data_IF_618454858719
#
_entry.id   IF_618454858719
#
_cell.length_a   1.000
_cell.length_b   1.000
_cell.length_c   1.000
_cell.angle_alpha   90.00
_cell.angle_beta   90.00
_cell.angle_gamma   90.00
#
_symmetry.space_group_name_H-M   'P 1'
#
loop_
_entity.id
_entity.type
_entity.pdbx_description
1 polymer ?
#
# COMPACT_ATOMS: atom_id res chain seq x y z
N UNK A 1 -14.99 -19.95 5.83
CA UNK A 1 -15.59 -20.63 4.50
C UNK A 1 -15.53 -19.28 3.61
N UNK A 2 -15.19 -19.96 2.66
CA UNK A 2 -15.14 -18.75 1.65
C UNK A 2 -16.63 -18.62 1.05
N UNK A 3 -16.67 -16.91 0.64
CA UNK A 3 -18.44 -16.88 0.06
C UNK A 3 -18.06 -16.64 -1.39
N UNK A 4 -18.91 -17.38 -2.08
CA UNK A 4 -18.58 -17.63 -3.43
C UNK A 4 -20.02 -17.10 -4.22
N UNK A 5 -20.97 -16.42 -3.41
CA UNK A 5 -22.02 -15.76 -4.11
C UNK A 5 -22.38 -14.10 -3.57
N UNK A 6 -21.28 -13.36 -2.94
CA UNK A 6 -21.29 -12.27 -3.22
C UNK A 6 -22.98 -11.35 -3.07
N UNK A 7 -22.40 -10.10 -3.95
CA UNK A 7 -24.12 -9.46 -3.94
C UNK A 7 -24.93 -10.35 -5.09
N UNK A 8 -24.34 -11.86 -6.31
CA UNK A 8 -25.19 -12.22 -6.25
C UNK A 8 -25.73 -11.38 -8.06
N UNK A 9 -26.70 -11.82 -8.66
CA UNK A 9 -27.27 -11.27 -9.80
C UNK A 9 -27.82 -9.98 -10.06
N UNK A 10 -28.17 -9.71 -8.52
CA UNK A 10 -28.69 -8.54 -8.20
C UNK A 10 -28.21 -7.29 -7.02
N UNK A 11 -26.76 -6.77 -7.34
CA UNK A 11 -25.92 -6.55 -7.09
C UNK A 11 -26.59 -4.70 -5.99
N UNK A 12 -26.40 -4.50 -5.11
CA UNK A 12 -26.99 -3.14 -4.38
C UNK A 12 -26.68 -1.82 -4.99
N UNK A 13 -27.41 -1.04 -4.89
CA UNK A 13 -26.91 0.72 -5.64
C UNK A 13 -25.94 1.33 -4.93
N UNK A 14 -24.73 1.38 -5.28
CA UNK A 14 -23.46 2.17 -4.33
C UNK A 14 -23.80 3.66 -4.13
N UNK A 15 -24.81 4.22 -4.32
CA UNK A 15 -25.49 5.70 -4.02
C UNK A 15 -24.28 6.48 -4.03
N UNK A 16 -23.21 6.56 -4.95
CA UNK A 16 -22.30 7.21 -5.04
C UNK A 16 -22.33 8.87 -4.73
N UNK A 17 -22.13 9.64 -4.19
CA UNK A 17 -21.70 10.68 -3.79
C UNK A 17 -22.53 11.88 -5.36
N UNK A 18 -22.84 13.17 -4.95
CA UNK A 18 -23.59 13.60 -6.42
C UNK A 18 -24.06 12.81 -7.27
N UNK A 19 -25.04 11.79 -7.09
CA UNK A 19 -25.57 10.99 -7.69
C UNK A 19 -25.02 10.44 -9.51
N UNK A 20 -23.61 10.25 -8.70
CA UNK A 20 -22.58 9.60 -9.36
C UNK A 20 -23.11 8.23 -10.13
N UNK A 21 -22.42 7.96 -11.17
CA UNK A 21 -22.88 6.72 -11.96
C UNK A 21 -21.95 5.51 -11.65
N UNK A 22 -20.21 6.42 -11.24
CA UNK A 22 -19.40 5.69 -11.46
C UNK A 22 -18.15 6.50 -10.18
N UNK A 23 -17.49 5.82 -9.33
CA UNK A 23 -16.44 6.32 -8.75
C UNK A 23 -14.93 6.14 -9.40
N UNK A 24 -14.07 6.89 -9.36
CA UNK A 24 -12.86 6.87 -9.97
C UNK A 24 -11.91 7.23 -9.28
N UNK A 25 -11.30 6.65 -8.38
CA UNK A 25 -10.04 6.42 -8.16
C UNK A 25 -8.57 6.28 -8.29
N UNK A 26 -7.50 7.18 -8.13
CA UNK A 26 -6.58 7.33 -8.45
C UNK A 26 -5.68 6.58 -7.60
N UNK A 27 -5.08 6.03 -7.87
CA UNK A 27 -3.39 5.23 -6.73
C UNK A 27 -2.67 5.59 -7.42
N UNK A 28 -1.36 5.79 -6.63
CA UNK A 28 0.23 5.61 -6.74
C UNK A 28 0.57 4.90 -5.54
N UNK A 29 1.24 3.46 -6.13
CA UNK A 29 1.53 2.96 -5.40
C UNK A 29 3.37 3.71 -4.98
N UNK A 30 3.86 3.83 -3.70
CA UNK A 30 4.98 4.84 -3.43
C UNK A 30 5.54 3.37 -2.89
N UNK A 31 6.49 2.32 -3.17
CA UNK A 31 6.92 1.79 -2.48
C UNK A 31 8.62 1.54 -2.58
N UNK A 32 9.72 2.44 -2.90
CA UNK A 32 10.65 3.04 -3.99
C UNK A 32 11.41 2.68 -2.88
N UNK A 33 12.15 1.90 -1.87
CA UNK A 33 13.01 1.99 -1.01
C UNK A 33 12.88 0.95 0.13
N UNK A 34 11.43 0.33 -0.13
CA UNK A 34 11.01 -0.78 0.23
C UNK A 34 11.10 -2.33 0.41
N UNK A 35 11.79 -2.35 -1.10
CA UNK A 35 12.20 -3.33 -1.47
C UNK A 35 13.29 -4.27 -0.92
N UNK A 36 13.27 -5.28 -1.34
CA UNK A 36 14.23 -6.46 -0.49
C UNK A 36 15.83 -6.16 -0.76
N UNK A 37 16.84 -5.65 -0.30
CA UNK A 37 18.11 -5.37 -0.71
C UNK A 37 19.13 -5.80 0.72
N UNK A 38 20.22 -6.10 0.21
CA UNK A 38 21.16 -6.65 0.87
C UNK A 38 21.93 -5.51 2.07
N UNK A 39 21.62 -4.20 1.32
CA UNK A 39 21.59 -3.43 2.18
C UNK A 39 20.81 -2.69 3.55
N UNK A 40 19.81 -3.18 3.24
CA UNK A 40 18.93 -2.94 4.87
C UNK A 40 19.13 -4.70 5.60
N UNK A 41 19.81 -5.15 5.22
CA UNK A 41 20.10 -6.67 5.77
C UNK A 41 19.51 -8.02 5.12
N UNK A 42 18.83 -7.74 4.19
CA UNK A 42 17.86 -8.83 3.28
C UNK A 42 19.11 -9.92 3.00
N UNK A 43 18.67 -10.84 3.13
CA UNK A 43 19.80 -12.64 2.12
C UNK A 43 20.15 -12.32 1.09
N UNK A 44 18.96 -11.75 0.47
CA UNK A 44 19.48 -11.35 -1.61
C UNK A 44 18.36 -10.34 -1.83
N UNK A 45 19.31 -10.06 -2.92
CA UNK A 45 18.13 -8.65 -3.93
C UNK A 45 16.96 -8.99 -4.19
N UNK A 46 16.43 -7.69 -4.12
CA UNK A 46 15.00 -7.70 -4.95
C UNK A 46 14.87 -8.28 -6.57
N UNK A 47 14.37 -8.93 -7.72
CA UNK A 47 14.53 -9.08 -8.81
C UNK A 47 12.99 -8.91 -9.66
N UNK A 48 11.91 -8.28 -8.71
CA UNK A 48 10.23 -7.60 -9.15
C UNK A 48 10.94 -6.49 -10.24
N UNK A 49 10.60 -6.55 -11.22
CA UNK A 49 10.74 -5.75 -12.39
C UNK A 49 12.37 -5.44 -12.87
N UNK A 50 12.64 -7.00 -12.32
CA UNK A 50 14.38 -6.77 -13.71
C UNK A 50 13.87 -6.96 -15.18
N UNK A 51 14.97 -6.63 -15.85
CA UNK A 51 14.76 -7.20 -17.52
C UNK A 51 14.38 -8.08 -17.53
N UNK A 52 15.26 -9.33 -17.18
CA UNK A 52 14.66 -11.09 -16.61
C UNK A 52 13.30 -11.04 -16.14
N UNK A 53 12.70 -12.06 -17.32
CA UNK A 53 11.39 -12.37 -16.34
C UNK A 53 11.67 -13.67 -15.08
N UNK A 54 11.21 -13.39 -13.88
CA UNK A 54 11.51 -14.85 -12.93
C UNK A 54 12.88 -14.84 -12.68
N UNK A 55 14.17 -14.15 -13.17
CA UNK A 55 15.19 -13.80 -12.38
C UNK A 55 15.41 -14.39 -11.15
N UNK A 56 16.23 -15.34 -10.92
CA UNK A 56 16.59 -15.48 -9.27
C UNK A 56 17.14 -14.66 -8.50
N UNK A 57 16.96 -14.39 -7.67
CA UNK A 57 17.54 -13.68 -6.25
C UNK A 57 18.86 -13.83 -6.05
N UNK A 58 20.29 -13.24 -5.92
CA UNK A 58 21.07 -13.58 -5.68
C UNK A 58 22.02 -12.70 -4.15
N UNK A 59 22.35 -13.32 -3.29
CA UNK A 59 22.66 -12.98 -2.15
C UNK A 59 24.16 -11.20 -2.49
N UNK A 60 23.29 -10.55 -3.35
CA UNK A 60 24.66 -9.05 -3.68
C UNK A 60 23.47 -8.01 -4.22
N UNK A 61 23.74 -6.99 -3.89
CA UNK A 61 23.39 -6.01 -5.07
C UNK A 61 23.18 -6.24 -6.13
N UNK A 62 21.53 -5.69 -6.85
CA UNK A 62 21.34 -5.79 -8.24
C UNK A 62 21.02 -4.16 -8.51
N UNK A 63 22.40 -3.63 -8.89
CA UNK A 63 22.49 -2.46 -9.30
C UNK A 63 21.03 -2.18 -10.27
N UNK A 64 20.92 -2.59 -11.63
CA UNK A 64 20.37 -2.53 -12.46
C UNK A 64 18.54 -2.51 -11.57
N UNK A 65 18.46 -3.39 -10.85
CA UNK A 65 16.81 -3.47 -9.96
C UNK A 65 16.59 -1.75 -9.18
N UNK A 66 18.05 -1.70 -8.41
CA UNK A 66 18.09 -0.58 -7.61
C UNK A 66 17.52 0.63 -8.31
N UNK A 67 18.68 0.66 -9.42
CA UNK A 67 18.22 1.94 -10.37
C UNK A 67 17.05 2.13 -10.88
N UNK A 68 16.09 1.05 -11.31
CA UNK A 68 15.03 1.25 -11.44
C UNK A 68 13.76 1.89 -10.21
N UNK A 69 14.05 1.37 -9.08
CA UNK A 69 13.72 1.68 -8.11
C UNK A 69 14.20 3.36 -7.46
N UNK A 70 14.91 3.64 -7.59
CA UNK A 70 15.33 5.09 -7.33
C UNK A 70 14.63 5.72 -8.93
N UNK A 71 14.94 5.65 -9.83
CA UNK A 71 13.96 6.35 -11.02
C UNK A 71 12.77 6.65 -10.51
N UNK A 72 11.61 5.90 -10.13
CA UNK A 72 10.46 5.95 -9.47
C UNK A 72 10.12 6.95 -8.55
N UNK A 73 11.31 6.96 -7.33
CA UNK A 73 11.23 8.06 -6.81
C UNK A 73 12.21 9.38 -6.88
N UNK A 74 12.99 9.70 -7.93
CA UNK A 74 13.65 10.53 -8.15
C UNK A 74 12.96 11.26 -9.26
N UNK A 75 12.52 10.45 -10.26
CA UNK A 75 11.74 10.99 -11.70
C UNK A 75 10.03 10.52 -11.51
N UNK A 76 9.65 8.84 -11.73
CA UNK A 76 8.10 8.91 -11.74
C UNK A 76 7.47 9.46 -10.93
N UNK A 77 7.43 9.45 -9.86
CA UNK A 77 6.82 10.24 -8.59
C UNK A 77 6.83 11.30 -8.80
N UNK A 78 7.56 12.12 -9.39
CA UNK A 78 7.35 14.20 -9.64
C UNK A 78 7.09 13.84 -11.03
N UNK A 79 6.58 13.27 -12.28
CA UNK A 79 5.91 13.39 -12.95
C UNK A 79 4.43 13.22 -12.75
N UNK A 80 4.18 12.13 -12.14
CA UNK A 80 3.17 11.96 -11.55
C UNK A 80 2.19 12.80 -11.15
N UNK A 81 2.99 13.63 -9.71
CA UNK A 81 2.53 14.73 -8.90
C UNK A 81 2.11 15.91 -10.12
N UNK A 82 2.72 16.27 -10.92
CA UNK A 82 2.82 17.36 -11.44
C UNK A 82 1.17 16.94 -12.11
N UNK A 83 1.65 15.85 -12.62
CA UNK A 83 0.18 15.73 -13.82
C UNK A 83 -0.61 16.01 -12.57
N UNK A 84 -1.03 14.59 -12.09
CA UNK A 84 -2.51 14.69 -10.75
C UNK A 84 -2.87 16.38 -10.47
N UNK A 85 -1.32 17.11 -10.06
CA UNK A 85 -1.74 18.39 -9.70
C UNK A 85 -2.21 19.38 -11.25
N UNK A 86 -1.87 19.58 -12.29
CA UNK A 86 -2.10 20.62 -13.09
C UNK A 86 -3.73 19.94 -13.53
N UNK A 87 -3.94 18.51 -13.19
CA UNK A 87 -5.95 18.37 -13.57
C UNK A 87 -6.70 18.49 -11.92
N UNK A 88 -6.28 18.80 -11.08
CA UNK A 88 -6.74 18.83 -9.80
C UNK A 88 -7.50 17.56 -9.49
N UNK A 89 -7.18 16.21 -10.01
CA UNK A 89 -7.10 15.00 -9.25
C UNK A 89 -6.77 14.80 -8.20
N UNK A 90 -8.06 14.19 -7.28
CA UNK A 90 -7.23 13.78 -5.84
C UNK A 90 -6.90 12.31 -6.02
N UNK A 91 -6.25 12.15 -5.21
CA UNK A 91 -5.00 10.72 -5.45
C UNK A 91 -5.06 10.40 -3.85
N UNK A 92 -4.99 8.62 -4.13
CA UNK A 92 -4.69 8.08 -2.81
C UNK A 92 -3.12 7.42 -2.63
N UNK A 93 -2.34 7.45 -1.97
CA UNK A 93 -1.05 7.28 -1.82
C UNK A 93 -1.37 5.26 -0.99
N UNK A 94 -1.02 4.33 -1.57
CA UNK A 94 -0.23 3.15 -0.84
C UNK A 94 1.17 3.57 -1.25
N UNK A 95 1.54 3.53 0.61
CA UNK A 95 2.74 3.83 0.59
C UNK A 95 3.26 3.11 1.86
N UNK A 96 4.66 2.29 1.58
CA UNK A 96 5.51 1.81 2.36
C UNK A 96 5.86 2.84 3.01
N UNK A 97 5.93 2.49 4.70
CA UNK A 97 6.53 3.54 5.32
C UNK A 97 8.02 3.73 5.55
N UNK A 98 8.49 2.67 5.12
CA UNK A 98 10.11 2.67 4.95
C UNK A 98 10.70 3.74 3.69
N UNK A 99 9.56 3.17 2.56
CA UNK A 99 9.68 3.84 1.61
C UNK A 99 9.66 5.65 1.93
N UNK A 100 8.52 6.00 2.21
CA UNK A 100 8.41 7.32 2.76
C UNK A 100 9.00 8.08 3.62
N UNK A 101 9.59 7.03 4.37
CA UNK A 101 10.73 7.49 5.74
C UNK A 101 11.83 7.91 4.80
N UNK A 102 12.50 7.58 3.54
CA UNK A 102 13.29 7.88 2.68
C UNK A 102 13.35 8.82 1.83
N UNK A 103 12.58 9.34 1.98
CA UNK A 103 12.00 10.45 0.89
C UNK A 103 11.10 11.37 1.46
N UNK A 104 11.37 12.05 2.22
CA UNK A 104 10.58 13.42 2.88
C UNK A 104 10.06 14.14 2.20
N UNK A 105 10.74 14.96 1.01
CA UNK A 105 10.27 15.69 -0.22
C UNK A 105 9.32 15.56 -0.48
N UNK A 106 8.89 14.38 -1.05
CA UNK A 106 7.39 13.22 -1.70
C UNK A 106 6.78 13.28 -0.88
N UNK A 107 6.96 13.00 0.76
CA UNK A 107 5.70 12.78 1.91
C UNK A 107 5.18 14.35 1.75
N UNK A 108 5.90 15.49 1.79
CA UNK A 108 5.41 16.48 1.87
C UNK A 108 4.99 17.34 0.50
N UNK A 109 5.47 16.90 -0.32
CA UNK A 109 4.62 17.02 -1.24
C UNK A 109 3.53 16.44 -1.74
N UNK A 110 3.03 15.01 -1.32
CA UNK A 110 1.54 14.19 -1.48
C UNK A 110 0.48 15.10 -0.25
N UNK A 111 1.08 15.63 1.29
CA UNK A 111 0.21 16.42 1.64
C UNK A 111 -0.06 17.61 1.71
N UNK A 112 0.94 18.72 1.00
CA UNK A 112 0.67 19.94 0.46
C UNK A 112 -0.43 19.69 -0.53
N UNK A 113 -0.76 18.68 -1.71
CA UNK A 113 -1.46 18.23 -2.19
C UNK A 113 -2.89 17.95 -2.04
N UNK A 114 -2.83 17.74 -0.85
CA UNK A 114 -3.69 17.17 -0.09
C UNK A 114 -4.01 15.40 -0.79
N UNK A 115 -3.43 14.56 -0.48
CA UNK A 115 -3.58 13.39 -0.64
C UNK A 115 -3.77 12.85 -0.25
N UNK A 116 -4.63 11.50 -0.15
CA UNK A 116 -4.46 10.63 1.21
C UNK A 116 -3.26 10.00 0.91
N UNK A 117 -2.21 9.80 2.33
CA UNK A 117 -1.71 8.56 2.24
C UNK A 117 -2.43 7.60 3.31
N UNK A 118 -2.65 6.42 2.82
CA UNK A 118 -2.73 5.03 3.11
C UNK A 118 -1.36 4.28 3.18
N UNK A 119 -1.54 3.28 4.40
CA UNK A 119 -0.64 2.54 4.81
C UNK A 119 -0.77 1.47 3.72
N UNK A 120 0.69 1.17 3.08
CA UNK A 120 0.95 -0.06 2.48
C UNK A 120 2.50 -0.94 3.26
N UNK A 121 1.76 -1.38 4.40
CA UNK A 121 2.80 -1.46 5.01
C UNK A 121 4.14 -1.07 5.59
N UNK A 122 5.36 -1.69 6.40
CA UNK A 122 6.54 -1.49 6.45
C UNK A 122 7.64 -1.63 5.67
N UNK A 123 7.50 -2.82 5.23
CA UNK A 123 8.59 -2.66 3.66
C UNK A 123 7.39 -3.18 3.23
N UNK A 124 7.87 -3.51 1.52
CA UNK A 124 7.38 -4.47 0.24
C UNK A 124 7.85 -5.56 0.20
N UNK A 125 7.53 -6.78 1.43
CA UNK A 125 7.46 -8.10 1.19
C UNK A 125 5.99 -8.58 1.26
N UNK A 126 6.69 -9.67 0.97
CA UNK A 126 5.85 -10.88 0.48
C UNK A 126 5.62 -11.63 1.81
N UNK A 127 4.74 -11.18 2.99
CA UNK A 127 4.05 -11.86 4.02
C UNK A 127 3.94 -13.05 4.29
N UNK A 128 3.47 -13.78 3.11
CA UNK A 128 3.01 -15.71 3.33
C UNK A 128 3.41 -16.19 3.90
N UNK A 129 4.78 -15.86 4.14
CA UNK A 129 6.11 -17.05 4.78
C UNK A 129 6.33 -16.56 5.90
N UNK A 130 5.79 -14.83 6.22
CA UNK A 130 6.54 -14.31 7.31
C UNK A 130 5.78 -14.86 8.80
N UNK A 131 6.65 -15.04 10.21
CA UNK A 131 5.88 -15.24 11.28
C UNK A 131 5.26 -14.20 11.28
N UNK A 132 3.60 -14.65 12.42
CA UNK A 132 2.84 -14.26 12.61
C UNK A 132 3.20 -12.22 13.43
N UNK A 133 4.32 -12.82 14.39
CA UNK A 133 4.76 -12.02 15.47
C UNK A 133 5.57 -10.99 14.82
N UNK A 134 6.14 -11.35 13.73
CA UNK A 134 6.91 -10.50 12.69
C UNK A 134 6.33 -9.64 12.01
N UNK A 135 4.80 -10.04 11.47
CA UNK A 135 4.12 -9.53 10.58
C UNK A 135 3.50 -8.08 11.16
N UNK A 136 3.11 -8.86 12.68
CA UNK A 136 3.00 -7.71 13.80
C UNK A 136 3.67 -7.07 14.29
N UNK A 137 5.19 -6.94 13.95
CA UNK A 137 5.51 -5.79 14.70
C UNK A 137 5.47 -4.86 13.16
N UNK A 138 6.11 -6.00 11.90
CA UNK A 138 5.96 -4.84 10.83
C UNK A 138 4.72 -3.73 10.81
N UNK A 139 3.52 -4.13 11.27
CA UNK A 139 2.37 -2.86 11.34
C UNK A 139 2.51 -2.15 12.26
N UNK A 140 2.74 -2.55 13.38
CA UNK A 140 3.25 -1.41 14.20
C UNK A 140 4.39 -0.60 14.04
N UNK A 141 5.18 -0.35 13.41
CA UNK A 141 6.26 -0.06 13.09
C UNK A 141 5.84 1.16 11.44
N UNK A 142 5.08 -0.03 10.98
CA UNK A 142 4.53 1.04 9.99
C UNK A 142 3.64 2.08 10.38
N UNK A 143 2.57 1.93 11.08
CA UNK A 143 1.87 2.78 11.69
C UNK A 143 2.40 4.24 11.78
N UNK A 144 3.39 3.75 13.02
CA UNK A 144 4.13 4.75 13.85
C UNK A 144 4.90 5.89 13.15
N UNK A 145 5.54 4.85 12.10
CA UNK A 145 6.34 5.69 10.85
C UNK A 145 5.56 6.46 10.10
N UNK A 146 4.36 6.43 9.95
CA UNK A 146 3.22 6.97 8.96
C UNK A 146 2.96 8.20 10.07
N UNK A 147 2.64 7.48 10.95
CA UNK A 147 2.24 9.11 12.09
C UNK A 147 3.10 9.95 12.68
N UNK A 148 4.56 9.89 12.56
CA UNK A 148 5.73 10.35 12.66
C UNK A 148 6.03 11.87 10.94
N UNK A 149 5.94 11.00 9.95
CA UNK A 149 5.69 11.72 8.92
C UNK A 149 5.01 12.42 8.63
N UNK A 150 3.43 12.26 8.72
CA UNK A 150 2.46 12.74 8.43
C UNK A 150 1.65 13.20 9.30
N UNK A 151 1.74 13.09 10.62
CA UNK A 151 1.31 14.21 11.61
C UNK A 151 0.22 13.61 12.54
N UNK A 152 -0.72 12.09 11.28
CA UNK A 152 -1.87 11.45 11.87
C UNK A 152 -1.64 10.06 11.16
N UNK A 153 -2.31 8.78 12.11
CA UNK A 153 -2.55 7.62 11.75
C UNK A 153 -3.17 7.41 10.50
N UNK A 154 -2.96 6.24 9.48
CA UNK A 154 -3.20 5.99 8.27
C UNK A 154 -4.56 5.82 8.54
N UNK A 155 -5.91 6.29 7.26
CA UNK A 155 -6.92 5.97 7.81
C UNK A 155 -7.22 4.31 6.79
N UNK A 156 -6.38 3.93 5.72
CA UNK A 156 -6.56 2.98 5.18
C UNK A 156 -5.83 2.14 4.71
N UNK A 157 -5.61 0.66 4.39
CA UNK A 157 -4.41 -0.53 4.44
C UNK A 157 -4.66 -1.08 3.13
N UNK A 158 -3.58 -1.51 2.79
CA UNK A 158 -2.95 -2.08 1.53
C UNK A 158 -1.68 -2.82 1.75
N UNK A 159 -1.38 -3.68 1.42
CA UNK A 159 -0.33 -4.61 1.36
C UNK A 159 0.08 -5.34 0.35
N UNK A 160 -1.27 -5.65 -0.75
CA UNK A 160 -1.36 -6.63 -2.09
C UNK A 160 0.23 -7.72 -2.45
N UNK A 161 0.46 -8.27 -0.98
CA UNK A 161 1.20 -9.34 -0.39
C UNK A 161 0.64 -9.83 0.73
N UNK A 162 -0.41 -9.72 1.17
CA UNK A 162 -0.83 -10.30 2.48
C UNK A 162 -0.48 -11.91 3.03
N UNK A 163 -0.75 -12.08 4.41
CA UNK A 163 -0.83 -13.13 4.78
C UNK A 163 -2.17 -13.49 5.37
N UNK A 164 -2.50 -15.01 5.66
CA UNK A 164 -3.79 -15.07 6.17
C UNK A 164 -4.09 -14.70 7.67
N UNK A 165 -2.75 -13.96 8.11
CA UNK A 165 -2.91 -13.14 9.27
C UNK A 165 -3.21 -11.75 9.16
N UNK A 166 -2.64 -10.82 8.42
CA UNK A 166 -2.64 -9.71 7.77
C UNK A 166 -3.97 -8.76 8.11
N UNK A 167 -5.25 -9.57 7.79
CA UNK A 167 -6.36 -9.05 7.95
C UNK A 167 -7.05 -9.00 9.33
N UNK A 168 -6.36 -9.86 10.25
CA UNK A 168 -6.94 -10.27 11.27
C UNK A 168 -6.09 -9.26 12.33
N UNK A 169 -4.70 -8.91 12.23
CA UNK A 169 -3.64 -8.18 12.66
C UNK A 169 -4.24 -6.94 12.56
N UNK A 170 -4.43 -6.33 10.90
CA UNK A 170 -5.13 -5.00 11.45
C UNK A 170 -6.49 -4.40 11.70
N UNK A 171 -7.32 -5.57 12.07
CA UNK A 171 -8.53 -5.33 12.52
C UNK A 171 -8.25 -5.19 13.87
N UNK A 172 -7.40 -5.44 14.79
CA UNK A 172 -6.54 -4.88 16.01
C UNK A 172 -6.33 -3.30 16.27
N UNK A 173 -6.34 -2.53 15.10
CA UNK A 173 -6.09 -1.53 14.98
C UNK A 173 -7.41 -0.74 14.72
N UNK A 174 -7.87 0.62 15.71
CA UNK A 174 -9.28 0.99 15.94
C UNK A 174 -9.75 2.23 14.66
N UNK A 175 -8.20 2.83 14.21
CA UNK A 175 -8.23 3.44 13.28
C UNK A 175 -8.59 3.35 12.06
N UNK A 176 -8.21 1.99 11.65
CA UNK A 176 -8.38 1.72 10.10
C UNK A 176 -9.76 2.36 9.50
N UNK A 177 -10.51 2.45 8.28
CA UNK A 177 -11.73 2.61 8.43
C UNK A 177 -11.56 2.07 6.62
N UNK A 178 -10.85 1.20 6.24
CA UNK A 178 -10.67 0.62 5.09
C UNK A 178 -9.55 -0.36 5.20
N UNK A 179 -9.47 -1.37 4.45
CA UNK A 179 -8.81 -2.94 4.22
C UNK A 179 -9.27 -3.16 2.11
N UNK A 180 -7.94 -2.35 1.68
CA UNK A 180 -7.75 -2.59 0.19
C UNK A 180 -7.34 -4.01 -0.77
N UNK A 181 -7.59 -4.64 0.66
CA UNK A 181 -6.84 -6.60 -0.07
C UNK A 181 -7.44 -7.39 -0.03
N UNK A 182 -8.75 -6.75 -0.83
CA UNK A 182 -9.63 -7.62 -1.35
C UNK A 182 -10.25 -7.51 -2.76
N UNK A 183 -10.55 -8.58 -3.53
CA UNK A 183 -10.84 -8.13 -4.92
C UNK A 183 -11.44 -9.06 -5.08
N UNK A 184 -12.85 -9.38 -3.97
CA UNK A 184 -13.58 -10.28 -4.64
C UNK A 184 -14.74 -9.75 -5.09
N UNK A 185 -14.83 -8.22 -5.37
CA UNK A 185 -16.47 -7.79 -5.41
C UNK A 185 -15.76 -6.35 -5.94
N UNK A 186 -17.53 -5.78 -7.09
CA UNK A 186 -16.99 -4.79 -7.98
C UNK A 186 -17.39 -3.84 -6.58
N UNK A 187 -18.08 -3.72 -5.63
CA UNK A 187 -18.33 -2.77 -4.77
C UNK A 187 -18.20 -3.20 -2.90
N UNK A 188 -17.54 -2.28 -2.47
CA UNK A 188 -17.40 -2.38 -1.10
C UNK A 188 -18.24 -3.21 -0.52
N UNK A 189 -17.44 -3.74 0.62
CA UNK A 189 -18.86 -4.90 1.35
C UNK A 189 -17.91 -4.50 2.87
N UNK A 190 -18.36 -4.37 3.91
CA UNK A 190 -18.41 -4.52 5.27
C UNK A 190 -17.92 -6.30 5.96
N UNK A 191 -16.94 -6.41 6.33
CA UNK A 191 -16.09 -7.18 7.74
C UNK A 191 -16.72 -7.02 8.69
N UNK A 192 -16.77 -8.52 9.03
CA UNK A 192 -17.39 -8.67 10.56
C UNK A 192 -15.96 -8.34 11.45
N UNK A 193 -15.81 -7.20 12.01
CA UNK A 193 -14.89 -6.69 12.83
C UNK A 193 -14.75 -7.13 14.49
N UNK A 194 -14.02 -6.96 15.11
CA UNK A 194 -14.09 -7.47 16.70
C UNK A 194 -14.79 -6.15 17.28
N UNK A 195 -14.61 -5.00 17.51
CA UNK A 195 -15.19 -4.23 17.77
C UNK A 195 -16.46 -3.15 16.50
N UNK A 196 -16.49 -2.94 15.66
CA UNK A 196 -17.24 -2.72 14.69
C UNK A 196 -16.98 -3.36 13.11
N UNK A 197 -17.97 -3.46 12.49
CA UNK A 197 -17.67 -3.29 10.96
C UNK A 197 -16.32 -2.78 10.23
N UNK A 198 -15.95 -2.96 9.43
CA UNK A 198 -14.92 -2.54 8.75
C UNK A 198 -15.11 -2.68 7.16
#
# INVERSE_FOLDING_TARGET
>A
MRDFEGYGAQPPSAKWPGKARIAVQFVINYEEGGERTVLDGDPHSETFLSEIIGAAAYPDRHLSVESLYEYGSRAGFWRLHRLFQAHQLPVTVFGVALALSRNQPAVQAMLKADWEIACHGYRWLDYQQIPEALEREHIGRAIELHEQLTGEKPLGWYTGRDSPNTRKLILEHDHFLYDSDSYADDLPYWLPGPRRPH
#
